data_IF_022252239562
#
_entry.id   IF_022252239562
#
_cell.length_a   1.000
_cell.length_b   1.000
_cell.length_c   1.000
_cell.angle_alpha   90.00
_cell.angle_beta   90.00
_cell.angle_gamma   90.00
#
_symmetry.space_group_name_H-M   'P 1'
#
loop_
_entity.id
_entity.type
_entity.pdbx_description
1 polymer ?
#
# COMPACT_ATOMS: atom_id res chain seq x y z
N UNK A 1 59.12 74.57 41.53
CA UNK A 1 59.40 73.21 40.53
C UNK A 1 58.10 72.52 40.89
N UNK A 2 57.01 72.27 39.94
CA UNK A 2 55.54 71.93 39.96
C UNK A 2 55.38 70.43 39.34
N UNK A 3 54.94 69.66 39.73
CA UNK A 3 54.77 68.28 39.07
C UNK A 3 53.39 68.39 39.23
N UNK A 4 52.50 68.17 37.80
CA UNK A 4 51.14 67.81 37.58
C UNK A 4 51.24 66.15 37.29
N UNK A 5 50.26 65.67 37.75
CA UNK A 5 49.68 64.66 38.00
C UNK A 5 48.68 64.65 37.29
N UNK A 6 48.86 63.88 35.90
CA UNK A 6 47.43 63.98 35.41
C UNK A 6 46.63 62.24 35.55
N UNK A 7 45.44 62.84 36.43
CA UNK A 7 44.71 60.78 36.00
C UNK A 7 44.30 60.16 34.93
N UNK A 8 44.98 58.84 35.03
CA UNK A 8 44.46 57.53 34.17
C UNK A 8 43.06 57.50 33.71
N UNK A 9 42.04 57.74 32.99
CA UNK A 9 40.99 57.20 32.82
C UNK A 9 40.74 55.72 32.38
N UNK A 10 40.48 54.80 32.93
CA UNK A 10 40.09 53.40 32.74
C UNK A 10 38.94 53.43 32.10
N UNK A 11 38.64 53.07 31.02
CA UNK A 11 37.42 52.49 30.02
C UNK A 11 37.60 51.00 30.11
N UNK A 12 36.56 50.74 30.86
CA UNK A 12 35.77 49.50 31.13
C UNK A 12 35.19 48.83 29.69
N UNK A 13 35.16 48.55 28.53
CA UNK A 13 34.21 48.12 27.68
C UNK A 13 34.26 46.57 27.98
N UNK A 14 32.89 46.89 28.22
CA UNK A 14 31.69 45.66 28.52
C UNK A 14 32.27 44.92 27.06
N UNK A 15 32.27 44.40 27.28
CA UNK A 15 32.16 42.80 25.52
C UNK A 15 30.89 42.35 25.75
N UNK A 16 29.74 42.50 25.35
CA UNK A 16 28.77 41.44 25.15
C UNK A 16 29.05 40.03 24.02
N UNK A 17 29.29 39.22 24.76
CA UNK A 17 28.89 38.09 24.23
C UNK A 17 27.64 37.76 24.03
N UNK A 18 27.30 37.74 22.94
CA UNK A 18 26.20 37.35 22.14
C UNK A 18 26.31 35.95 21.96
N UNK A 19 26.11 34.97 22.91
CA UNK A 19 25.86 33.26 22.40
C UNK A 19 24.95 33.36 21.53
N UNK A 20 25.53 32.85 20.62
CA UNK A 20 24.86 32.68 19.56
C UNK A 20 24.37 31.00 19.76
N UNK A 21 22.92 31.12 20.17
CA UNK A 21 22.35 29.66 20.23
C UNK A 21 22.49 28.75 18.74
N UNK A 22 23.21 28.33 18.99
CA UNK A 22 23.71 27.18 17.83
C UNK A 22 22.38 26.69 17.58
N UNK A 23 21.20 26.33 16.69
CA UNK A 23 19.97 25.85 16.66
C UNK A 23 20.60 24.29 16.65
N UNK A 24 20.13 23.30 17.02
CA UNK A 24 20.09 21.85 17.27
C UNK A 24 20.55 21.48 15.89
N UNK A 25 20.83 20.86 15.03
CA UNK A 25 21.04 20.13 13.89
C UNK A 25 19.75 19.71 14.26
N UNK A 26 18.38 19.40 13.53
CA UNK A 26 17.36 18.53 13.23
C UNK A 26 17.24 17.47 13.21
N UNK A 27 18.68 17.08 12.49
CA UNK A 27 18.69 15.79 11.71
C UNK A 27 18.19 15.46 11.14
N UNK A 28 18.14 14.08 10.29
CA UNK A 28 18.17 13.12 9.49
C UNK A 28 17.21 12.42 9.66
N UNK A 29 16.34 11.73 8.79
CA UNK A 29 15.46 10.85 8.44
C UNK A 29 15.98 10.16 6.84
N UNK A 30 15.69 8.82 7.61
CA UNK A 30 15.77 7.52 6.36
C UNK A 30 14.71 6.68 6.24
N UNK A 31 14.70 7.04 4.83
CA UNK A 31 13.00 6.29 4.87
C UNK A 31 13.16 5.28 3.67
N UNK A 32 13.18 4.46 3.45
CA UNK A 32 12.98 2.97 2.21
C UNK A 32 11.23 2.82 2.24
N UNK A 33 10.95 2.87 1.46
CA UNK A 33 9.24 2.96 0.51
C UNK A 33 9.37 2.03 -0.58
N UNK A 34 7.89 1.88 -0.99
CA UNK A 34 7.72 1.59 -2.68
C UNK A 34 8.62 2.51 -3.48
N UNK A 35 8.85 2.47 -4.94
CA UNK A 35 8.65 3.11 -5.56
C UNK A 35 7.49 3.65 -5.95
N UNK A 36 7.83 5.26 -6.45
CA UNK A 36 6.63 5.95 -6.97
C UNK A 36 5.56 6.36 -6.00
N UNK A 37 5.76 5.97 -4.52
CA UNK A 37 4.64 5.88 -3.67
C UNK A 37 4.74 6.71 -2.27
N UNK A 38 4.64 8.20 -2.79
CA UNK A 38 4.62 9.32 -2.58
C UNK A 38 4.47 10.21 -3.38
N UNK A 39 3.89 11.37 -3.23
CA UNK A 39 3.86 12.92 -3.65
C UNK A 39 5.26 13.46 -3.30
N UNK A 40 6.18 13.64 -4.68
CA UNK A 40 7.60 13.84 -4.67
C UNK A 40 7.70 14.98 -3.64
N UNK A 41 6.70 15.72 -3.41
CA UNK A 41 7.03 17.29 -2.60
C UNK A 41 6.53 17.19 -1.48
N UNK A 42 6.02 15.94 -1.10
CA UNK A 42 5.93 15.64 0.64
C UNK A 42 7.44 15.89 1.30
N UNK A 43 7.88 14.85 1.27
CA UNK A 43 9.28 15.10 1.69
C UNK A 43 10.19 16.27 2.05
N UNK A 44 10.21 17.14 0.71
CA UNK A 44 10.80 18.60 0.95
C UNK A 44 9.80 19.51 1.42
N UNK A 45 8.53 19.24 1.63
CA UNK A 45 7.77 20.49 2.43
C UNK A 45 7.94 19.90 3.84
N UNK A 46 7.97 18.90 4.18
CA UNK A 46 8.19 18.37 5.37
C UNK A 46 9.73 19.39 6.25
N UNK A 47 10.94 18.71 5.07
CA UNK A 47 12.17 19.34 5.30
C UNK A 47 12.06 20.95 5.71
N UNK A 48 11.37 21.57 4.52
CA UNK A 48 11.26 22.56 4.39
C UNK A 48 10.66 23.23 5.88
N UNK A 49 9.52 22.67 6.63
CA UNK A 49 8.85 22.97 7.74
C UNK A 49 9.60 22.30 9.10
N UNK A 50 10.28 21.61 9.36
CA UNK A 50 10.93 21.06 10.23
C UNK A 50 12.59 21.40 10.68
N UNK A 51 12.79 21.67 9.28
CA UNK A 51 14.77 21.49 9.12
C UNK A 51 14.96 19.60 8.83
N UNK A 52 14.02 18.79 9.08
CA UNK A 52 14.90 17.47 9.01
C UNK A 52 15.14 16.79 7.69
N UNK A 53 16.35 16.58 7.18
CA UNK A 53 16.84 15.92 6.09
C UNK A 53 16.06 14.57 6.24
N UNK A 54 15.45 14.85 4.89
CA UNK A 54 14.72 13.15 4.54
C UNK A 54 15.82 12.48 3.48
N UNK A 55 16.36 11.14 3.29
CA UNK A 55 17.19 10.68 2.52
C UNK A 55 16.11 9.47 2.42
N UNK A 56 15.50 9.17 1.09
CA UNK A 56 14.44 8.41 0.02
C UNK A 56 14.92 7.29 -0.38
N UNK A 57 14.96 6.23 -0.33
CA UNK A 57 15.45 5.08 -0.86
C UNK A 57 14.26 4.37 -1.17
N UNK A 58 14.26 3.50 -2.29
CA UNK A 58 13.28 1.97 -3.03
C UNK A 58 13.40 1.39 -2.87
N UNK A 59 12.22 0.15 -2.83
CA UNK A 59 12.20 -1.73 -2.82
C UNK A 59 11.20 -1.27 -3.53
N UNK A 60 11.07 -2.91 -4.35
CA UNK A 60 10.20 -3.25 -5.70
C UNK A 60 8.97 -4.62 -4.70
N UNK A 61 9.38 -5.05 -4.15
CA UNK A 61 8.62 -6.10 -3.52
C UNK A 61 8.84 -6.16 -2.12
N UNK A 62 7.86 -6.53 -0.82
CA UNK A 62 8.26 -6.62 0.28
C UNK A 62 9.15 -8.08 0.73
N UNK A 63 9.49 -9.26 -0.10
CA UNK A 63 10.41 -9.48 0.06
C UNK A 63 11.86 -8.76 0.10
N UNK A 64 11.78 -8.22 -1.25
CA UNK A 64 13.37 -7.12 -0.90
C UNK A 64 13.34 -6.23 0.32
N UNK A 65 12.62 -6.03 1.00
CA UNK A 65 11.93 -4.88 2.62
C UNK A 65 12.62 -5.90 3.40
N UNK A 66 11.98 -7.05 3.55
CA UNK A 66 12.48 -7.96 4.72
C UNK A 66 13.31 -8.58 4.55
N UNK A 67 14.31 -9.17 3.28
CA UNK A 67 15.36 -9.46 3.48
C UNK A 67 16.54 -8.29 4.34
N UNK A 68 16.29 -6.97 3.41
CA UNK A 68 17.23 -5.69 4.35
C UNK A 68 16.69 -5.77 5.73
N UNK A 69 15.65 -6.02 6.61
CA UNK A 69 15.32 -5.61 7.50
C UNK A 69 15.52 -6.85 8.27
N UNK A 70 15.57 -7.98 7.88
CA UNK A 70 16.69 -9.41 8.86
C UNK A 70 17.53 -9.05 8.97
N UNK A 71 18.37 -8.46 8.15
CA UNK A 71 19.82 -8.09 9.02
C UNK A 71 20.57 -7.89 9.68
N UNK A 72 19.09 -7.62 10.56
CA UNK A 72 19.17 -6.63 12.06
C UNK A 72 20.04 -5.01 12.20
N UNK A 73 20.35 -4.97 10.81
CA UNK A 73 21.08 -3.69 10.81
C UNK A 73 20.22 -2.49 9.28
N UNK A 74 19.38 -2.33 9.28
CA UNK A 74 18.40 -1.78 7.80
C UNK A 74 19.19 -0.73 7.00
N UNK A 75 19.90 0.03 8.19
CA UNK A 75 20.12 1.44 8.25
C UNK A 75 19.40 2.77 8.00
N UNK A 76 17.77 2.20 7.68
CA UNK A 76 16.36 2.96 7.65
C UNK A 76 16.19 3.18 8.48
N UNK A 77 15.44 4.72 9.23
CA UNK A 77 14.74 5.09 10.33
C UNK A 77 13.04 4.43 10.00
N UNK A 78 12.42 4.52 8.74
CA UNK A 78 11.23 4.29 8.40
C UNK A 78 11.25 3.92 7.44
N UNK A 79 10.00 2.73 7.36
CA UNK A 79 9.92 1.63 5.92
C UNK A 79 8.54 1.63 6.02
N UNK A 80 7.82 0.80 5.36
CA UNK A 80 6.65 0.65 5.04
C UNK A 80 5.92 -0.69 4.06
N UNK A 81 6.05 -1.56 5.24
CA UNK A 81 5.68 -3.08 4.85
C UNK A 81 3.94 -3.04 4.76
N UNK A 82 3.67 -3.88 3.74
CA UNK A 82 2.07 -4.24 3.85
C UNK A 82 1.87 -4.89 5.13
N UNK A 83 0.78 -5.07 5.66
CA UNK A 83 0.09 -5.29 6.65
C UNK A 83 0.59 -7.16 7.17
N UNK A 84 0.55 -7.68 5.69
CA UNK A 84 0.60 -9.42 6.26
C UNK A 84 2.30 -9.29 6.57
N UNK A 85 3.24 -8.72 5.81
CA UNK A 85 4.71 -8.87 6.05
C UNK A 85 4.62 -7.89 7.67
N UNK A 86 4.32 -6.87 7.62
CA UNK A 86 3.98 -6.47 9.27
C UNK A 86 4.18 -7.19 9.89
N UNK A 87 2.96 -8.53 10.43
CA UNK A 87 2.64 -9.24 11.35
C UNK A 87 3.82 -10.49 11.43
N UNK A 88 4.65 -10.51 10.41
CA UNK A 88 5.73 -11.79 10.69
C UNK A 88 6.72 -10.70 11.13
N UNK A 89 7.09 -9.54 10.82
CA UNK A 89 8.23 -8.92 10.91
C UNK A 89 8.15 -8.12 11.99
N UNK A 90 6.82 -8.58 12.92
CA UNK A 90 6.49 -7.91 14.03
C UNK A 90 7.17 -9.30 14.96
N UNK A 91 6.60 -10.49 14.59
CA UNK A 91 7.17 -11.43 15.53
C UNK A 91 8.50 -12.08 15.29
N UNK A 92 9.65 -11.65 14.46
CA UNK A 92 10.25 -11.18 13.88
C UNK A 92 11.56 -10.72 15.14
N UNK A 93 10.42 -9.55 15.72
CA UNK A 93 11.19 -8.30 16.53
C UNK A 93 11.70 -7.15 15.86
N UNK A 94 11.66 -7.37 14.37
CA UNK A 94 12.30 -6.47 13.87
C UNK A 94 11.85 -5.12 13.68
N UNK A 95 10.57 -4.72 14.21
CA UNK A 95 10.16 -3.16 14.57
C UNK A 95 10.13 -2.86 15.80
N UNK A 96 10.18 -1.86 16.11
CA UNK A 96 10.01 -1.44 17.59
C UNK A 96 8.44 -0.66 18.00
N UNK A 97 8.01 -0.66 19.34
CA UNK A 97 6.45 -0.25 19.49
C UNK A 97 6.70 1.51 19.30
N UNK A 98 5.33 1.86 18.66
CA UNK A 98 5.17 2.98 18.12
C UNK A 98 4.97 4.21 19.99
N UNK A 99 5.48 5.10 19.62
CA UNK A 99 5.29 6.22 20.88
C UNK A 99 4.29 6.82 20.50
N UNK A 100 3.05 6.24 20.81
CA UNK A 100 2.04 6.97 20.63
C UNK A 100 1.23 8.83 20.62
N UNK A 101 2.15 8.76 22.03
CA UNK A 101 2.62 10.20 22.39
C UNK A 101 2.99 11.42 21.32
N UNK A 102 3.88 10.64 20.91
CA UNK A 102 4.44 11.64 19.73
C UNK A 102 3.93 11.82 18.88
N UNK A 103 2.35 11.34 18.37
CA UNK A 103 1.45 10.74 17.05
C UNK A 103 0.34 12.00 17.47
N UNK A 104 0.06 13.08 17.96
CA UNK A 104 -0.72 13.84 18.08
C UNK A 104 -2.38 13.91 16.97
N UNK A 105 -1.43 13.41 15.50
CA UNK A 105 -2.59 13.25 14.68
C UNK A 105 -3.28 11.88 14.49
N UNK A 106 -2.30 10.65 15.12
CA UNK A 106 -3.17 9.45 15.35
C UNK A 106 -4.37 9.73 15.74
N UNK A 107 -5.48 10.27 16.19
CA UNK A 107 -6.92 10.38 16.42
C UNK A 107 -7.30 10.86 14.85
N UNK A 108 -6.96 11.24 14.18
CA UNK A 108 -7.19 11.62 12.67
C UNK A 108 -7.36 10.07 11.99
N UNK A 109 -6.97 9.18 12.43
CA UNK A 109 -6.89 7.61 11.26
C UNK A 109 -8.47 7.06 12.00
N UNK A 110 -9.23 6.60 10.86
CA UNK A 110 -10.28 5.75 11.19
C UNK A 110 -10.40 4.86 11.43
N UNK A 111 -11.00 4.59 12.68
CA UNK A 111 -11.43 3.41 13.75
C UNK A 111 -11.61 1.82 13.06
N UNK A 112 -12.51 2.08 12.38
CA UNK A 112 -13.22 0.80 11.28
C UNK A 112 -11.76 0.13 10.41
N UNK A 113 -10.95 1.39 10.02
CA UNK A 113 -9.88 0.71 9.16
C UNK A 113 -8.80 0.40 10.31
N UNK A 114 -8.54 0.96 11.14
CA UNK A 114 -7.78 0.27 12.78
C UNK A 114 -8.29 -0.67 13.03
N UNK A 115 -9.49 -1.35 13.20
CA UNK A 115 -9.99 -2.52 13.77
C UNK A 115 -9.79 -3.80 12.59
N UNK A 116 -9.83 -3.28 11.60
CA UNK A 116 -8.96 -4.18 10.31
C UNK A 116 -7.84 -4.74 10.52
N UNK A 117 -7.01 -3.81 10.58
CA UNK A 117 -5.48 -3.78 11.09
C UNK A 117 -5.05 -4.71 12.07
N UNK A 118 -6.35 -4.68 13.11
CA UNK A 118 -5.40 -5.43 14.44
C UNK A 118 -5.32 -7.07 14.05
N UNK A 119 -5.77 -7.04 13.08
CA UNK A 119 -5.76 -8.91 12.89
C UNK A 119 -4.21 -8.73 12.38
N UNK A 120 -3.41 -8.31 12.30
CA UNK A 120 -1.91 -7.67 11.23
C UNK A 120 -0.81 -7.41 12.58
N UNK A 121 -1.79 -6.45 13.35
CA UNK A 121 -0.93 -5.77 14.46
C UNK A 121 -2.28 -5.05 15.46
N UNK A 122 -1.96 -6.55 16.32
CA UNK A 122 -3.21 -6.45 17.87
C UNK A 122 -2.73 -5.22 18.42
N UNK A 123 -3.99 -4.00 18.42
CA UNK A 123 -3.82 -3.21 19.32
C UNK A 123 -2.83 -1.89 18.43
N UNK A 124 -2.66 -1.97 17.43
CA UNK A 124 -1.98 -1.31 16.29
C UNK A 124 -1.23 -0.19 16.95
N UNK A 125 -0.14 -1.84 17.31
CA UNK A 125 1.57 -1.02 18.14
C UNK A 125 2.39 -1.06 17.37
N UNK A 126 2.37 -1.21 16.30
CA UNK A 126 3.62 -1.00 15.29
C UNK A 126 3.87 -0.80 14.11
N UNK A 127 2.44 -0.51 13.40
CA UNK A 127 2.37 0.11 12.61
C UNK A 127 1.07 1.04 11.98
N UNK A 128 1.19 2.21 11.44
CA UNK A 128 0.53 3.21 11.11
C UNK A 128 -0.30 2.97 9.56
N UNK A 129 -1.63 2.86 9.07
CA UNK A 129 -2.06 2.79 8.27
C UNK A 129 -2.05 3.59 7.33
N UNK A 130 -1.03 4.20 6.25
CA UNK A 130 -1.19 4.68 5.20
C UNK A 130 -2.03 4.81 4.09
N UNK A 131 -1.99 3.98 2.86
CA UNK A 131 -2.88 3.70 1.94
C UNK A 131 -3.12 2.17 1.82
N UNK A 132 -4.58 2.46 1.42
CA UNK A 132 -5.17 0.52 1.50
C UNK A 132 -5.88 0.64 -0.13
N UNK A 133 -5.77 -0.81 -0.33
CA UNK A 133 -6.96 -1.22 -1.24
C UNK A 133 -7.07 -2.73 -1.26
N UNK A 134 -7.61 -2.90 -2.12
CA UNK A 134 -8.54 -4.24 -2.69
C UNK A 134 -8.35 -4.65 -3.95
N UNK A 135 -8.03 -5.40 -3.90
CA UNK A 135 -7.66 -6.90 -5.03
C UNK A 135 -9.29 -6.74 -6.14
N UNK A 136 -9.27 -6.43 -6.80
CA UNK A 136 -10.84 -6.22 -8.19
C UNK A 136 -10.49 -6.65 -9.30
N UNK A 137 -11.44 -6.71 -10.05
CA UNK A 137 -11.67 -6.71 -11.72
C UNK A 137 -11.65 -5.90 -12.31
N UNK A 138 -10.15 -5.32 -13.16
CA UNK A 138 -10.86 -4.18 -14.53
C UNK A 138 -10.74 -4.93 -15.97
N UNK A 139 -11.78 -4.15 -16.51
CA UNK A 139 -12.18 -4.44 -17.67
C UNK A 139 -12.26 -3.72 -18.67
N UNK A 140 -12.42 -3.99 -20.11
CA UNK A 140 -12.83 -3.13 -20.80
C UNK A 140 -13.93 -3.07 -21.37
N UNK A 141 -15.17 -2.47 -21.11
CA UNK A 141 -16.64 -2.24 -21.10
C UNK A 141 -16.97 -2.73 -22.38
N UNK A 142 -16.11 -2.46 -23.58
CA UNK A 142 -16.93 -2.58 -25.18
C UNK A 142 -16.64 -3.84 -25.38
N UNK A 143 -15.22 -4.34 -25.28
CA UNK A 143 -14.78 -5.72 -25.43
C UNK A 143 -15.43 -7.16 -24.68
N UNK A 144 -16.00 -6.60 -23.20
CA UNK A 144 -16.42 -7.67 -22.41
C UNK A 144 -18.05 -7.79 -22.50
N UNK A 145 -18.59 -6.80 -23.50
CA UNK A 145 -19.79 -6.48 -23.85
C UNK A 145 -19.76 -7.36 -25.18
N UNK A 146 -19.18 -7.26 -25.82
CA UNK A 146 -18.89 -7.61 -27.40
C UNK A 146 -18.73 -9.61 -27.20
N UNK A 147 -17.98 -9.93 -26.24
CA UNK A 147 -17.83 -11.12 -26.00
C UNK A 147 -18.88 -12.44 -24.88
N UNK A 148 -19.36 -11.54 -24.32
CA UNK A 148 -20.30 -11.94 -23.01
C UNK A 148 -21.84 -11.18 -23.32
N UNK A 149 -21.77 -10.27 -24.02
CA UNK A 149 -23.08 -10.02 -23.93
C UNK A 149 -23.52 -8.80 -22.79
N UNK A 150 -24.52 -7.85 -22.80
CA UNK A 150 -24.87 -7.49 -22.18
C UNK A 150 -24.96 -7.43 -20.37
N UNK A 151 -24.99 -8.71 -20.44
CA UNK A 151 -25.94 -9.59 -18.94
C UNK A 151 -24.14 -10.04 -18.07
N UNK A 152 -22.88 -9.34 -18.62
CA UNK A 152 -21.55 -10.06 -18.67
C UNK A 152 -21.44 -9.56 -16.85
N UNK A 153 -21.17 -10.43 -16.05
CA UNK A 153 -21.17 -10.47 -14.75
C UNK A 153 -20.15 -9.81 -14.02
N UNK A 154 -19.80 -8.30 -14.62
CA UNK A 154 -18.71 -7.44 -13.95
C UNK A 154 -18.10 -7.53 -12.76
N UNK A 155 -19.60 -7.35 -11.87
CA UNK A 155 -19.30 -7.08 -10.62
C UNK A 155 -19.09 -7.95 -10.10
N UNK A 156 -18.89 -9.40 -10.15
CA UNK A 156 -18.86 -10.87 -9.86
C UNK A 156 -17.15 -11.63 -10.07
N UNK A 157 -17.12 -12.24 -9.45
CA UNK A 157 -15.38 -13.20 -9.46
C UNK A 157 -16.26 -14.22 -10.20
N UNK A 158 -17.59 -14.76 -10.74
CA UNK A 158 -17.44 -15.03 -11.90
C UNK A 158 -17.40 -15.29 -13.09
N UNK A 159 -17.23 -13.75 -13.01
CA UNK A 159 -16.70 -13.28 -14.65
C UNK A 159 -14.97 -13.84 -14.81
N UNK A 160 -14.29 -14.22 -14.02
CA UNK A 160 -12.65 -14.40 -14.28
C UNK A 160 -12.89 -16.18 -13.58
N UNK A 161 -13.68 -16.71 -13.16
CA UNK A 161 -14.05 -18.22 -12.29
C UNK A 161 -14.62 -19.35 -13.04
N UNK A 162 -16.05 -18.81 -13.81
CA UNK A 162 -16.48 -19.63 -14.63
C UNK A 162 -16.25 -20.27 -15.53
N UNK A 163 -15.32 -21.54 -16.09
CA UNK A 163 -14.78 -21.96 -17.19
C UNK A 163 -15.57 -21.33 -18.69
N UNK A 164 -16.95 -21.02 -18.65
CA UNK A 164 -17.82 -20.76 -19.91
C UNK A 164 -17.58 -19.29 -19.81
N UNK A 165 -17.59 -18.56 -18.71
CA UNK A 165 -16.94 -17.35 -19.37
C UNK A 165 -15.37 -16.83 -19.74
N UNK A 166 -15.03 -17.54 -18.94
CA UNK A 166 -13.00 -17.20 -19.81
C UNK A 166 -12.74 -18.15 -20.73
N UNK A 167 -13.04 -19.16 -21.23
CA UNK A 167 -13.13 -19.75 -22.26
C UNK A 167 -13.68 -18.33 -23.72
N UNK A 168 -15.01 -17.71 -23.37
CA UNK A 168 -15.64 -16.71 -24.36
C UNK A 168 -14.38 -15.78 -24.36
N UNK A 169 -14.02 -15.17 -23.02
CA UNK A 169 -13.14 -13.69 -22.57
C UNK A 169 -11.38 -14.33 -22.97
N UNK A 170 -11.46 -15.29 -23.49
CA UNK A 170 -10.01 -15.90 -24.05
C UNK A 170 -9.68 -14.94 -25.54
N UNK A 171 -10.35 -14.88 -26.07
CA UNK A 171 -10.22 -14.40 -27.37
C UNK A 171 -10.19 -12.39 -27.23
N UNK A 172 -10.24 -12.09 -26.20
CA UNK A 172 -9.82 -10.78 -26.27
C UNK A 172 -8.45 -10.56 -24.92
N UNK A 173 -8.37 -11.71 -24.01
CA UNK A 173 -7.40 -11.86 -23.69
C UNK A 173 -7.71 -11.41 -21.74
N UNK A 174 -7.25 -12.18 -21.35
CA UNK A 174 -7.41 -12.15 -19.17
C UNK A 174 -6.16 -12.55 -18.62
N UNK A 175 -5.81 -11.19 -17.15
CA UNK A 175 -4.67 -11.71 -16.78
C UNK A 175 -4.90 -11.75 -15.71
N UNK A 176 -4.19 -11.93 -14.48
CA UNK A 176 -4.10 -11.89 -13.19
C UNK A 176 -2.44 -11.45 -12.97
N UNK A 177 -2.25 -11.48 -11.39
CA UNK A 177 -1.63 -10.82 -10.61
C UNK A 177 -0.82 -12.43 -10.42
N UNK A 178 0.57 -12.35 -10.65
CA UNK A 178 1.22 -13.56 -10.44
C UNK A 178 2.04 -13.03 -8.70
N UNK A 179 0.86 -13.63 -8.12
CA UNK A 179 1.20 -13.66 -6.86
C UNK A 179 0.10 -14.42 -6.06
N UNK A 180 0.80 -15.85 -5.29
CA UNK A 180 -0.18 -16.84 -4.95
C UNK A 180 -0.66 -16.40 -3.39
N UNK A 181 -0.30 -15.53 -3.17
CA UNK A 181 -0.79 -14.65 -1.43
C UNK A 181 -1.92 -13.50 -1.86
N UNK A 182 -1.97 -13.32 -3.24
CA UNK A 182 -3.59 -12.52 -3.42
C UNK A 182 -4.16 -13.09 -4.00
N UNK A 183 -3.74 -14.16 -5.53
CA UNK A 183 -5.15 -14.90 -5.53
C UNK A 183 -5.49 -15.95 -4.93
N UNK A 184 -4.83 -16.77 -4.18
CA UNK A 184 -5.63 -18.11 -3.46
C UNK A 184 -6.70 -17.74 -2.52
N UNK A 185 -5.79 -16.70 -1.74
CA UNK A 185 -7.03 -16.19 -0.85
C UNK A 185 -8.67 -16.27 -1.74
N UNK A 186 -8.53 -15.47 -2.49
CA UNK A 186 -9.61 -14.98 -3.89
C UNK A 186 -10.38 -16.28 -4.11
N UNK A 187 -9.58 -16.90 -4.35
CA UNK A 187 -10.38 -18.29 -5.11
C UNK A 187 -10.77 -19.13 -3.96
N UNK A 188 -9.91 -19.44 -2.81
CA UNK A 188 -10.69 -20.22 -1.51
C UNK A 188 -12.00 -19.17 -1.03
N UNK A 189 -12.08 -17.97 -1.18
CA UNK A 189 -13.06 -17.30 -0.74
C UNK A 189 -14.18 -17.36 -1.47
N UNK A 190 -14.17 -17.06 -3.04
CA UNK A 190 -15.17 -18.07 -3.97
C UNK A 190 -15.73 -19.00 -4.12
N UNK A 191 -14.81 -20.28 -3.23
CA UNK A 191 -15.20 -21.52 -3.38
C UNK A 191 -16.13 -21.65 -1.99
N UNK A 192 -16.38 -20.42 -1.28
CA UNK A 192 -17.30 -20.22 0.45
C UNK A 192 -16.10 -20.92 1.14
N UNK A 193 -14.80 -21.41 0.97
CA UNK A 193 -13.82 -21.51 2.37
C UNK A 193 -13.19 -20.38 2.76
N UNK A 194 -12.16 -20.54 3.68
CA UNK A 194 -11.62 -19.89 4.83
C UNK A 194 -10.80 -18.86 3.78
N UNK A 195 -10.45 -17.78 3.29
CA UNK A 195 -9.59 -17.30 2.34
C UNK A 195 -7.78 -17.41 3.21
N UNK A 196 -7.96 -17.79 4.42
CA UNK A 196 -6.50 -17.88 5.09
C UNK A 196 -6.75 -19.06 5.46
N UNK A 197 -7.25 -19.93 4.99
CA UNK A 197 -7.30 -21.77 5.29
C UNK A 197 -5.98 -22.21 5.51
N UNK A 198 -5.55 -22.64 6.51
CA UNK A 198 -4.63 -23.53 6.99
C UNK A 198 -4.77 -25.28 6.78
N UNK A 199 -5.91 -26.02 6.16
CA UNK A 199 -6.02 -26.71 5.23
C UNK A 199 -5.57 -27.09 3.49
N UNK A 200 -4.55 -27.77 3.77
CA UNK A 200 -4.06 -28.37 2.19
C UNK A 200 -5.25 -29.14 1.50
N UNK A 201 -6.08 -29.26 2.06
CA UNK A 201 -7.28 -29.91 0.82
C UNK A 201 -7.96 -28.59 0.24
N UNK A 202 -7.49 -27.73 0.87
CA UNK A 202 -8.49 -26.49 0.50
C UNK A 202 -7.98 -25.70 -0.71
N UNK A 203 -6.47 -25.60 -1.00
CA UNK A 203 -5.58 -25.11 -1.92
C UNK A 203 -5.62 -26.51 -3.09
N UNK A 204 -5.77 -28.03 -2.96
CA UNK A 204 -6.45 -28.60 -4.04
C UNK A 204 -7.50 -28.35 -4.41
N UNK A 205 -8.42 -27.81 -3.47
CA UNK A 205 -9.81 -27.29 -4.41
C UNK A 205 -9.75 -26.25 -5.16
N UNK A 206 -8.75 -25.64 -4.66
CA UNK A 206 -8.28 -24.21 -5.56
C UNK A 206 -7.27 -24.17 -6.51
N UNK A 207 -6.69 -25.22 -6.88
CA UNK A 207 -5.63 -25.66 -7.87
C UNK A 207 -6.51 -26.14 -8.77
N UNK A 208 -7.39 -27.39 -8.44
CA UNK A 208 -8.48 -27.80 -9.60
C UNK A 208 -9.33 -26.63 -10.23
N UNK A 209 -9.81 -25.64 -9.59
CA UNK A 209 -10.85 -24.33 -10.22
C UNK A 209 -9.65 -23.79 -10.94
N UNK A 210 -8.56 -23.49 -10.92
CA UNK A 210 -7.73 -22.57 -11.37
C UNK A 210 -6.97 -23.09 -12.86
N UNK A 211 -6.92 -24.68 -12.51
CA UNK A 211 -6.58 -25.28 -14.02
C UNK A 211 -7.91 -25.40 -14.88
N UNK A 212 -8.86 -25.69 -14.43
CA UNK A 212 -10.24 -25.40 -15.06
C UNK A 212 -10.08 -24.37 -16.16
N UNK A 213 -9.54 -23.24 -15.83
CA UNK A 213 -9.67 -21.85 -16.44
C UNK A 213 -8.48 -21.64 -17.04
N UNK A 214 -7.16 -22.25 -16.65
CA UNK A 214 -5.73 -21.70 -16.89
C UNK A 214 -5.41 -21.59 -18.42
N UNK A 215 -5.99 -22.47 -19.21
CA UNK A 215 -5.64 -22.58 -20.55
C UNK A 215 -6.33 -21.35 -21.01
N UNK A 216 -7.11 -20.46 -21.00
CA UNK A 216 -8.03 -19.38 -21.05
C UNK A 216 -7.05 -17.88 -20.65
N UNK A 217 -6.21 -18.30 -19.62
CA UNK A 217 -5.50 -16.95 -19.27
C UNK A 217 -4.37 -16.69 -20.51
N UNK A 218 -4.26 -15.46 -20.52
CA UNK A 218 -3.06 -15.10 -21.25
C UNK A 218 -1.85 -15.09 -20.91
N UNK A 219 -1.74 -14.69 -19.27
CA UNK A 219 -0.74 -14.78 -18.75
C UNK A 219 -0.76 -14.56 -16.68
N UNK A 220 0.08 -14.60 -16.24
CA UNK A 220 0.34 -14.09 -14.67
C UNK A 220 1.34 -13.01 -14.96
N UNK A 221 0.46 -11.74 -14.34
CA UNK A 221 2.26 -11.09 -14.24
C UNK A 221 1.43 -9.49 -13.66
N UNK A 222 2.07 -9.51 -12.27
CA UNK A 222 1.89 -8.09 -11.28
C UNK A 222 2.16 -6.86 -11.84
N UNK A 223 2.66 -6.99 -13.17
CA UNK A 223 3.18 -5.19 -13.62
C UNK A 223 2.91 -5.10 -14.99
N UNK A 224 2.72 -6.13 -15.88
CA UNK A 224 2.49 -5.71 -17.18
C UNK A 224 0.89 -6.13 -17.49
N UNK A 225 -0.13 -6.43 -16.80
CA UNK A 225 -1.63 -5.99 -16.78
C UNK A 225 -1.99 -4.89 -16.76
N UNK A 226 -1.38 -3.85 -16.40
CA UNK A 226 -1.89 -2.00 -16.16
C UNK A 226 -1.62 -1.47 -17.30
N UNK A 227 -0.13 -1.91 -17.94
CA UNK A 227 -0.32 -1.43 -19.82
C UNK A 227 -1.23 -2.04 -20.50
N UNK A 228 -1.23 -3.38 -20.68
CA UNK A 228 -1.81 -4.10 -21.47
C UNK A 228 -3.33 -4.08 -21.39
N UNK A 229 -3.94 -3.80 -20.18
CA UNK A 229 -5.71 -3.33 -20.29
C UNK A 229 -5.74 -1.67 -20.64
N UNK A 230 -4.74 -0.91 -20.52
CA UNK A 230 -4.70 0.62 -21.12
C UNK A 230 -4.73 0.56 -22.20
N UNK A 231 -3.76 0.15 -22.89
CA UNK A 231 -3.87 0.01 -24.68
C UNK A 231 -5.05 -0.66 -25.15
N UNK A 232 -5.61 -1.64 -24.25
CA UNK A 232 -6.77 -2.30 -25.00
C UNK A 232 -5.82 -3.60 -25.29
N UNK A 233 -5.02 -4.06 -24.91
CA UNK A 233 -4.26 -5.72 -25.65
C UNK A 233 -4.81 -7.00 -24.59
N UNK A 234 -5.87 -6.77 -23.35
CA UNK A 234 -6.31 -7.38 -23.08
C UNK A 234 -7.82 -6.81 -22.26
N UNK A 235 -8.83 -7.64 -22.32
CA UNK A 235 -10.14 -7.31 -22.02
C UNK A 235 -10.28 -7.16 -20.48
N UNK A 236 -9.60 -7.73 -19.66
CA UNK A 236 -9.99 -8.23 -18.36
C UNK A 236 -8.98 -8.67 -17.84
N UNK A 237 -8.78 -8.28 -16.13
CA UNK A 237 -7.53 -7.98 -15.54
C UNK A 237 -7.51 -8.15 -13.94
N UNK A 238 -7.18 -9.19 -13.35
CA UNK A 238 -7.80 -9.26 -11.71
C UNK A 238 -6.26 -8.70 -11.24
N UNK A 239 -6.29 -7.80 -10.71
CA UNK A 239 -5.12 -6.73 -9.80
C UNK A 239 -6.00 -6.02 -8.74
N UNK A 240 -4.72 -4.81 -8.70
CA UNK A 240 -5.24 -3.67 -7.28
C UNK A 240 -5.94 -2.54 -7.90
N UNK A 241 -6.68 -2.07 -6.81
CA UNK A 241 -7.86 -1.60 -7.06
C UNK A 241 -7.29 0.04 -7.38
N UNK A 242 -6.33 0.69 -7.17
CA UNK A 242 -5.14 2.10 -7.41
C UNK A 242 -5.04 1.67 -9.01
N UNK A 243 -4.28 0.54 -9.09
CA UNK A 243 -3.56 0.15 -10.15
C UNK A 243 -4.94 0.88 -11.89
N UNK A 244 -5.91 0.32 -10.98
CA UNK A 244 -6.94 0.88 -12.27
C UNK A 244 -7.44 1.62 -12.32
N UNK A 245 -7.63 2.59 -11.60
CA UNK A 245 -8.11 3.72 -11.77
C UNK A 245 -6.23 4.78 -12.18
N UNK A 246 -5.53 4.74 -12.10
CA UNK A 246 -4.11 5.11 -12.51
C UNK A 246 -4.07 4.50 -14.13
N UNK A 247 -4.30 3.88 -14.43
CA UNK A 247 -4.19 3.29 -15.81
C UNK A 247 -5.01 3.23 -16.62
N UNK A 248 -6.48 3.06 -16.07
CA UNK A 248 -7.98 3.91 -16.69
C UNK A 248 -8.10 5.68 -17.07
N UNK A 249 -7.07 6.41 -16.03
CA UNK A 249 -7.01 8.10 -16.32
C UNK A 249 -5.77 8.43 -17.88
N UNK A 250 -4.56 7.12 -17.83
CA UNK A 250 -3.51 7.20 -18.33
C UNK A 250 -4.24 6.73 -19.74
N UNK A 251 -5.21 5.46 -19.78
CA UNK A 251 -6.18 5.56 -21.13
C UNK A 251 -7.04 6.55 -21.62
N UNK A 252 -7.69 7.57 -20.73
CA UNK A 252 -7.89 8.49 -21.22
C UNK A 252 -7.57 9.53 -21.91
N UNK A 253 -6.28 10.00 -21.03
CA UNK A 253 -5.45 10.87 -21.65
C UNK A 253 -4.54 10.82 -22.92
N UNK A 254 -4.36 9.39 -23.49
CA UNK A 254 -3.73 8.59 -24.37
C UNK A 254 -4.63 9.04 -25.71
N UNK A 255 -6.26 8.92 -25.52
CA UNK A 255 -7.19 9.70 -26.14
C UNK A 255 -6.92 8.14 -27.31
N UNK A 256 -7.13 6.98 -27.27
CA UNK A 256 -6.92 5.97 -27.75
C UNK A 256 -8.14 4.95 -28.38
N UNK A 257 -9.25 6.03 -27.60
CA UNK A 257 -10.41 4.76 -27.64
C UNK A 257 -10.74 3.93 -26.49
N UNK A 258 -9.77 3.95 -25.80
CA UNK A 258 -9.95 2.61 -24.87
C UNK A 258 -10.49 3.07 -23.69
N UNK A 259 -11.15 2.17 -22.72
CA UNK A 259 -11.96 2.70 -21.72
C UNK A 259 -11.55 1.52 -20.85
N UNK A 260 -11.23 1.77 -19.45
CA UNK A 260 -11.03 0.66 -18.62
C UNK A 260 -12.04 0.90 -17.54
N UNK A 261 -12.72 0.39 -17.18
CA UNK A 261 -13.91 0.56 -16.14
C UNK A 261 -13.02 -1.18 -14.93
N UNK A 262 -13.72 -0.61 -13.72
CA UNK A 262 -13.66 -1.96 -12.18
C UNK A 262 -14.45 -1.96 -11.22
N UNK A 263 -14.44 -2.68 -10.92
CA UNK A 263 -15.71 -3.26 -10.00
C UNK A 263 -15.07 -4.27 -8.60
N UNK A 264 -15.40 -3.90 -7.41
CA UNK A 264 -15.04 -5.05 -6.59
C UNK A 264 -16.45 -5.45 -6.32
N UNK A 265 -15.87 -6.99 -6.18
CA UNK A 265 -16.58 -8.14 -6.92
C UNK A 265 -17.90 -7.98 -5.47
N UNK A 266 -19.24 -8.56 -5.44
CA UNK A 266 -20.00 -8.43 -5.04
C UNK A 266 -19.89 -9.70 -3.63
N UNK A 267 -19.34 -10.57 -3.65
CA UNK A 267 -18.71 -11.86 -2.91
C UNK A 267 -17.75 -11.27 -1.92
N UNK A 268 -16.74 -9.82 -2.45
CA UNK A 268 -16.03 -9.38 -1.58
C UNK A 268 -14.31 -9.99 -1.90
N UNK A 269 -13.37 -9.31 -1.35
CA UNK A 269 -12.33 -9.44 -1.61
C UNK A 269 -11.10 -9.14 -0.41
N UNK A 270 -10.33 -9.31 -0.95
CA UNK A 270 -8.50 -9.09 -0.07
C UNK A 270 -8.80 -7.78 0.18
N UNK A 271 -8.94 -6.87 1.17
CA UNK A 271 -8.20 -5.24 1.84
C UNK A 271 -6.81 -5.61 2.51
N UNK A 272 -5.78 -5.10 1.59
CA UNK A 272 -4.58 -4.81 2.20
C UNK A 272 -4.42 -3.05 2.92
N UNK A 273 -3.18 -3.45 3.81
CA UNK A 273 -3.14 -2.30 3.92
C UNK A 273 -0.95 -1.91 3.92
N UNK A 274 -0.69 -0.78 3.41
CA UNK A 274 0.41 -0.55 3.75
C UNK A 274 0.60 0.36 4.68
N UNK A 275 1.58 0.05 5.75
CA UNK A 275 2.10 0.76 6.93
C UNK A 275 3.40 1.11 7.18
N UNK A 276 3.66 2.28 8.09
CA UNK A 276 4.28 2.94 8.39
C UNK A 276 5.10 2.23 9.51
N UNK A 277 6.23 1.79 9.95
CA UNK A 277 6.68 1.19 10.83
C UNK A 277 8.25 1.18 10.79
N UNK A 278 8.92 1.83 11.85
CA UNK A 278 9.93 2.19 12.65
C UNK A 278 10.58 0.70 13.04
N UNK A 279 11.90 0.24 12.57
CA UNK A 279 12.82 -1.09 12.25
C UNK A 279 13.06 -0.25 13.85
N UNK A 280 13.34 -1.57 14.77
CA UNK A 280 14.08 -1.63 15.67
C UNK A 280 15.59 -1.16 15.98
N UNK A 281 16.48 -0.81 14.95
CA UNK A 281 17.67 -0.79 14.43
C UNK A 281 17.03 0.57 14.29
N UNK A 282 16.76 1.59 14.57
CA UNK A 282 16.57 2.91 13.67
C UNK A 282 17.15 3.80 14.52
N UNK A 283 17.79 4.93 13.93
CA UNK A 283 18.80 5.62 14.99
C UNK A 283 17.95 6.81 15.04
N UNK A 284 16.86 7.50 14.62
CA UNK A 284 16.38 8.81 14.36
C UNK A 284 15.03 8.50 14.34
N UNK A 285 14.99 7.64 16.02
CA UNK A 285 13.09 7.11 16.14
C UNK A 285 12.49 8.35 16.31
N UNK A 286 12.66 10.00 16.75
CA UNK A 286 11.94 11.42 16.92
C UNK A 286 11.98 11.93 15.95
N UNK A 287 12.48 11.46 14.56
CA UNK A 287 12.13 12.58 13.09
C UNK A 287 11.09 11.06 12.70
N UNK A 288 11.33 10.08 12.68
CA UNK A 288 10.68 8.77 12.03
C UNK A 288 9.49 9.49 12.34
N UNK A 289 8.87 9.20 13.85
CA UNK A 289 7.85 9.71 14.78
C UNK A 289 6.94 11.12 13.85
N UNK A 290 8.25 12.12 13.26
CA UNK A 290 7.39 13.34 13.31
C UNK A 290 7.06 13.87 11.77
N UNK A 291 8.06 12.48 10.60
CA UNK A 291 7.46 12.69 9.69
C UNK A 291 5.96 11.62 9.69
N UNK A 292 5.77 10.47 10.43
CA UNK A 292 4.41 10.14 10.38
C UNK A 292 3.84 10.89 10.99
N UNK A 293 3.84 11.70 12.12
CA UNK A 293 2.72 12.83 12.59
C UNK A 293 2.15 13.66 11.49
N UNK A 294 3.50 14.34 10.48
CA UNK A 294 3.24 14.81 9.31
C UNK A 294 2.14 14.21 7.93
N UNK A 295 2.70 12.96 7.84
CA UNK A 295 1.63 12.39 7.35
C UNK A 295 0.27 12.42 7.59
N UNK A 296 0.01 12.17 8.67
CA UNK A 296 -1.55 12.27 9.45
C UNK A 296 -2.33 13.51 9.37
N UNK A 297 -1.89 14.86 8.41
CA UNK A 297 -2.53 15.80 8.29
C UNK A 297 -3.43 15.71 7.63
N UNK A 298 -4.55 16.19 7.42
CA UNK A 298 -5.35 15.46 6.72
C UNK A 298 -5.14 15.94 5.17
N UNK A 299 -4.77 17.65 5.46
CA UNK A 299 -4.64 18.06 3.50
C UNK A 299 -2.88 17.20 3.11
N UNK A 300 -2.54 16.76 4.09
CA UNK A 300 -1.03 15.96 3.19
C UNK A 300 -1.60 14.83 2.68
N UNK A 301 -2.46 14.09 3.69
CA UNK A 301 -2.40 12.83 3.36
C UNK A 301 -3.79 12.75 2.14
N UNK A 302 -4.28 13.57 1.73
CA UNK A 302 -5.23 13.65 1.26
C UNK A 302 -4.35 14.25 -0.46
N UNK A 303 -3.77 14.91 -0.01
CA UNK A 303 -2.67 15.10 -2.02
C UNK A 303 -2.08 13.82 -1.95
N UNK A 304 -1.67 13.29 -1.41
CA UNK A 304 -0.64 11.66 -1.60
C UNK A 304 -1.70 11.07 -2.02
N UNK A 305 -3.10 10.59 -1.92
CA UNK A 305 -3.99 9.83 -2.01
C UNK A 305 -4.30 10.40 -3.76
N UNK A 306 -4.60 11.93 -3.53
CA UNK A 306 -5.14 12.26 -5.15
C UNK A 306 -3.71 11.73 -6.11
N UNK A 307 -2.52 11.64 -5.87
CA UNK A 307 -1.20 11.53 -6.56
C UNK A 307 -1.28 10.16 -6.70
N UNK A 308 -1.16 9.24 -5.72
CA UNK A 308 -1.06 7.83 -5.97
C UNK A 308 -2.48 7.15 -6.06
N UNK A 309 -3.80 7.60 -6.49
CA UNK A 309 -5.11 7.10 -6.80
C UNK A 309 -5.74 6.44 -5.88
N UNK A 310 -5.45 5.90 -4.53
CA UNK A 310 -5.41 5.16 -3.60
C UNK A 310 -5.73 6.11 -2.39
N UNK A 311 -7.56 5.52 -1.48
CA UNK A 311 -7.50 6.07 -0.54
C UNK A 311 -6.74 5.51 0.71
N UNK A 312 -6.74 6.45 1.85
CA UNK A 312 -5.81 6.67 2.71
C UNK A 312 -6.85 6.24 4.25
N UNK A 313 -6.10 6.08 4.92
CA UNK A 313 -6.77 5.82 6.28
C UNK A 313 -7.48 6.81 7.13
N UNK A 314 -6.98 7.81 6.84
CA UNK A 314 -7.17 9.50 7.45
C UNK A 314 -8.48 9.77 7.45
N UNK A 315 -9.60 10.05 8.80
CA UNK A 315 -10.75 10.09 8.39
C UNK A 315 -11.40 11.52 7.86
N UNK A 316 -10.80 12.41 8.70
CA UNK A 316 -10.46 13.97 8.09
C UNK A 316 -10.31 14.32 6.56
N UNK A 317 -9.29 13.10 6.44
CA UNK A 317 -8.77 13.35 5.22
C UNK A 317 -9.40 13.04 3.79
N UNK A 318 -9.83 12.47 3.91
CA UNK A 318 -10.82 11.23 3.62
C UNK A 318 -11.65 12.21 2.40
N UNK A 319 -12.35 13.30 3.20
CA UNK A 319 -13.43 14.29 2.71
C UNK A 319 -12.35 15.18 2.39
N UNK A 320 -11.23 15.71 1.91
CA UNK A 320 -10.73 16.54 0.94
C UNK A 320 -9.62 15.72 -0.24
N UNK A 321 -9.72 14.45 -0.13
CA UNK A 321 -9.79 13.29 -1.63
C UNK A 321 -10.36 14.37 -2.68
N UNK A 322 -9.88 14.73 -3.55
CA UNK A 322 -10.74 14.53 -5.08
C UNK A 322 -12.28 13.55 -5.65
N UNK A 323 -12.91 14.12 -5.72
CA UNK A 323 -14.40 13.20 -6.09
C UNK A 323 -14.34 11.83 -6.72
N UNK A 324 -13.37 12.13 -7.77
CA UNK A 324 -13.48 10.99 -8.73
C UNK A 324 -12.54 9.88 -7.72
N UNK A 325 -11.75 9.68 -6.78
CA UNK A 325 -11.69 8.57 -6.20
C UNK A 325 -12.43 8.25 -4.50
N UNK A 326 -12.60 9.99 -3.71
CA UNK A 326 -13.32 9.74 -2.92
C UNK A 326 -14.98 9.41 -3.12
N UNK A 327 -16.07 9.40 -4.20
CA UNK A 327 -17.08 9.19 -4.18
C UNK A 327 -17.21 7.35 -5.56
N UNK A 328 -15.99 6.99 -5.58
CA UNK A 328 -15.73 5.92 -5.64
C UNK A 328 -16.16 4.89 -5.01
N UNK A 329 -17.23 4.08 -5.10
CA UNK A 329 -17.22 3.13 -4.11
C UNK A 329 -16.33 1.72 -4.35
N UNK A 330 -15.67 1.55 -5.61
CA UNK A 330 -15.00 0.39 -5.80
C UNK A 330 -13.60 0.87 -5.27
N UNK A 331 -12.83 2.35 -4.86
CA UNK A 331 -11.65 2.54 -4.73
C UNK A 331 -12.20 2.74 -3.02
N UNK A 332 -13.11 3.25 -2.53
CA UNK A 332 -13.24 3.63 -1.31
C UNK A 332 -14.81 3.36 -1.02
N UNK A 333 -14.23 1.59 -0.54
CA UNK A 333 -15.53 1.04 0.35
C UNK A 333 -16.63 1.19 1.12
N UNK A 334 -17.96 1.33 0.66
CA UNK A 334 -18.93 1.40 1.74
C UNK A 334 -18.75 0.84 2.89
N UNK A 335 -19.37 1.21 4.11
CA UNK A 335 -19.78 0.17 5.02
C UNK A 335 -20.18 -1.44 5.35
N UNK A 336 -21.13 -1.49 4.51
CA UNK A 336 -21.31 -2.40 3.96
C UNK A 336 -20.84 -3.59 2.94
N UNK A 337 -20.02 -2.93 2.31
CA UNK A 337 -19.03 -3.34 1.73
C UNK A 337 -17.46 -3.77 2.60
N UNK A 338 -17.33 -2.67 3.52
CA UNK A 338 -16.23 -3.16 3.83
C UNK A 338 -16.56 -4.64 4.75
N UNK A 339 -17.75 -4.82 5.02
CA UNK A 339 -18.34 -6.15 6.17
C UNK A 339 -18.01 -7.56 5.30
N UNK A 340 -17.72 -7.51 3.85
CA UNK A 340 -17.22 -8.13 2.73
C UNK A 340 -16.02 -8.67 2.54
N UNK A 341 -15.40 -7.49 2.78
CA UNK A 341 -13.83 -7.71 2.91
C UNK A 341 -12.51 -8.31 4.45
N UNK A 342 -11.84 -8.88 3.70
CA UNK A 342 -11.34 -9.75 4.38
C UNK A 342 -9.59 -9.37 4.43
N UNK A 343 -9.01 -9.64 5.70
CA UNK A 343 -7.29 -9.41 5.65
C UNK A 343 -6.57 -10.37 5.91
N UNK A 344 -5.71 -10.68 4.59
CA UNK A 344 -5.13 -11.99 4.43
C UNK A 344 -3.90 -12.00 5.66
N UNK A 345 -4.46 -13.15 5.88
CA UNK A 345 -3.12 -13.43 7.39
C UNK A 345 -1.90 -14.30 6.59
N UNK A 346 -0.46 -14.48 7.53
CA UNK A 346 0.61 -14.39 7.34
C UNK A 346 0.38 -16.55 7.37
N UNK A 347 0.62 -17.37 6.32
CA UNK A 347 0.29 -18.85 6.94
C UNK A 347 1.40 -19.30 7.42
N UNK A 348 1.11 -20.94 8.37
CA UNK A 348 2.11 -21.49 9.11
C UNK A 348 3.31 -22.29 8.00
N UNK A 349 4.45 -21.87 7.80
CA UNK A 349 5.42 -22.24 6.78
C UNK A 349 5.16 -23.67 5.58
N UNK A 350 4.21 -24.58 6.68
CA UNK A 350 4.04 -26.09 6.06
C UNK A 350 2.89 -25.48 4.99
N UNK A 351 1.84 -24.68 5.25
CA UNK A 351 1.27 -24.36 4.10
C UNK A 351 1.58 -23.65 3.31
N UNK A 352 2.15 -22.69 3.86
CA UNK A 352 2.74 -21.98 2.64
C UNK A 352 3.46 -22.55 1.96
N UNK A 353 4.03 -23.50 2.27
CA UNK A 353 4.70 -24.67 1.05
C UNK A 353 3.77 -24.91 0.19
N UNK A 354 2.65 -25.74 0.57
CA UNK A 354 1.49 -26.16 0.02
C UNK A 354 0.83 -24.77 -1.20
N UNK A 355 0.51 -23.49 -0.18
CA UNK A 355 0.42 -22.60 -1.61
C UNK A 355 1.08 -22.33 -2.20
N UNK A 356 2.24 -22.27 -2.62
CA UNK A 356 3.42 -22.01 -3.13
C UNK A 356 3.74 -23.39 -4.50
N UNK A 357 3.58 -24.64 -3.94
CA UNK A 357 3.37 -25.35 -5.07
C UNK A 357 2.38 -25.69 -5.86
N UNK A 358 1.14 -24.98 -5.22
CA UNK A 358 -0.35 -25.08 -5.74
C UNK A 358 -0.30 -24.17 -6.77
N UNK A 359 0.12 -23.41 -6.61
CA UNK A 359 0.60 -21.91 -7.36
C UNK A 359 1.38 -22.40 -8.70
N UNK A 360 2.86 -22.31 -8.24
CA UNK A 360 3.50 -23.28 -9.62
C UNK A 360 3.09 -24.52 -10.59
N UNK A 361 2.12 -25.24 -9.75
CA UNK A 361 1.17 -26.21 -10.46
C UNK A 361 0.21 -25.32 -11.59
N UNK A 362 -0.45 -24.75 -11.11
CA UNK A 362 -1.45 -23.39 -11.72
C UNK A 362 -0.46 -23.15 -12.79
N UNK A 363 0.65 -22.09 -12.72
CA UNK A 363 1.15 -22.05 -13.82
C UNK A 363 1.42 -22.63 -14.68
N UNK A 364 2.23 -23.67 -14.30
CA UNK A 364 2.25 -24.67 -15.22
C UNK A 364 1.43 -25.42 -15.85
N UNK A 365 -0.12 -25.35 -15.50
CA UNK A 365 -1.44 -25.90 -16.41
C UNK A 365 -1.63 -27.74 -16.08
N UNK A 366 -0.50 -27.89 -15.15
CA UNK A 366 -1.04 -29.25 -14.69
C UNK A 366 -1.04 -29.85 -13.23
#
# INVERSE_FOLDING_TARGET
MHSLLRPLTTLLGGALLATAVQAADPGELRVYNWADYILPETPKDFAKQTGIRVTWDTFDSNESLEAKLLTGRSGYDLVIPSNQFLETQIKAGVFQKLDKRKLPNWQNLDPELLKLLEVNDPGNQYGVPYMYGTILIGFNPAKVKAVLGADAPVDSWDLVFKPENMAKLKSCGVAMLDSPSDILPVVLHYLGLDPNSANAKDYEKATALMLKIRSYMAYFNSTKYMTDIANGDICVAVGYSGSFYQFGNRAKEAGNGVVVDWRLPREGAPIWFDTWAIPASAANVDQAHAFINYLLEPKVIAGISDYLGYPNANKPGMPLVTAAIRDNHDLVPTPDMLKKLYVVQPLPQPIERVRTRAWSRIKAGN
#
